data_IF_705340906121
#
_entry.id   IF_705340906121
#
_cell.length_a   1.000
_cell.length_b   1.000
_cell.length_c   1.000
_cell.angle_alpha   90.00
_cell.angle_beta   90.00
_cell.angle_gamma   90.00
#
_symmetry.space_group_name_H-M   'P 1'
#
loop_
_entity.id
_entity.type
_entity.pdbx_description
1 polymer ?
#
# COMPACT_ATOMS: atom_id res chain seq x y z
N UNK A 1 -22.75 17.06 -5.09
CA UNK A 1 -21.87 15.77 -4.62
C UNK A 1 -20.93 15.76 -3.45
N UNK A 2 -21.32 15.83 -2.59
CA UNK A 2 -20.08 15.65 -1.56
C UNK A 2 -18.80 15.47 -1.47
N UNK A 3 -17.71 16.03 -1.59
CA UNK A 3 -16.41 15.39 -1.54
C UNK A 3 -16.28 15.28 -0.19
N UNK A 4 -16.52 14.15 -0.12
CA UNK A 4 -16.26 13.83 1.75
C UNK A 4 -14.49 13.81 1.81
N UNK A 5 -14.18 15.34 2.15
CA UNK A 5 -12.73 15.57 2.24
C UNK A 5 -12.19 15.26 3.72
N UNK A 6 -11.76 13.63 3.14
CA UNK A 6 -10.66 12.96 4.07
C UNK A 6 -9.30 13.04 3.44
N UNK A 7 -8.20 12.93 4.60
CA UNK A 7 -6.82 12.92 4.64
C UNK A 7 -6.49 11.43 4.33
N UNK A 8 -5.65 11.38 3.61
CA UNK A 8 -4.82 9.84 3.70
C UNK A 8 -3.40 10.52 3.83
N UNK A 9 -2.98 9.66 4.89
CA UNK A 9 -1.18 9.78 5.00
C UNK A 9 -1.22 8.27 5.30
N UNK A 10 -0.14 8.11 5.07
CA UNK A 10 1.21 7.15 4.92
C UNK A 10 2.01 7.28 5.46
N UNK A 11 2.89 6.34 6.41
CA UNK A 11 4.31 6.47 6.97
C UNK A 11 5.10 4.91 6.59
N UNK A 12 6.17 5.25 6.66
CA UNK A 12 6.95 4.02 6.04
C UNK A 12 8.36 4.27 7.22
N UNK A 13 8.73 2.82 7.89
CA UNK A 13 9.90 2.88 8.07
C UNK A 13 10.50 2.15 7.71
N UNK A 14 11.72 1.72 7.43
CA UNK A 14 12.78 1.00 7.51
C UNK A 14 13.40 0.44 8.74
N UNK A 15 13.35 -1.02 9.01
CA UNK A 15 13.72 -1.58 10.16
C UNK A 15 14.85 -2.52 9.72
N UNK A 16 16.00 -2.25 9.94
CA UNK A 16 17.38 -3.47 9.60
C UNK A 16 16.93 -4.67 10.04
N UNK A 17 17.46 -5.33 9.58
CA UNK A 17 17.26 -7.16 10.36
C UNK A 17 18.85 -7.50 10.42
N UNK A 18 18.81 -8.41 11.12
CA UNK A 18 20.14 -8.65 11.85
C UNK A 18 21.12 -9.26 10.49
N UNK A 19 20.51 -9.92 9.49
CA UNK A 19 21.37 -10.66 8.54
C UNK A 19 21.33 -9.98 7.04
N UNK A 20 20.97 -8.53 7.06
CA UNK A 20 21.04 -7.88 6.17
C UNK A 20 19.58 -7.91 5.29
N UNK A 21 18.76 -8.56 5.75
CA UNK A 21 17.14 -8.48 5.69
C UNK A 21 16.58 -7.07 6.38
N UNK A 22 16.08 -6.10 5.28
CA UNK A 22 15.08 -5.04 5.76
C UNK A 22 14.04 -4.96 5.25
N UNK A 23 13.02 -4.92 6.26
CA UNK A 23 11.60 -4.89 6.32
C UNK A 23 11.35 -3.25 6.12
N UNK A 24 10.51 -3.16 5.31
CA UNK A 24 9.40 -1.85 5.13
C UNK A 24 8.21 -2.01 6.07
N UNK A 25 8.04 -1.22 7.20
CA UNK A 25 6.93 -1.09 7.87
C UNK A 25 6.27 -0.10 7.43
N UNK A 26 4.73 0.21 7.18
CA UNK A 26 4.35 1.19 6.80
C UNK A 26 3.18 1.27 7.54
N UNK A 27 2.24 2.13 8.17
CA UNK A 27 0.81 2.72 8.22
C UNK A 27 0.29 3.55 7.81
N UNK A 28 -0.81 3.28 7.32
CA UNK A 28 -1.96 4.17 6.52
C UNK A 28 -3.19 4.48 7.32
N UNK A 29 -3.48 5.81 7.37
CA UNK A 29 -4.88 6.10 8.04
C UNK A 29 -5.26 7.05 7.14
N UNK A 30 -6.81 7.04 7.28
CA UNK A 30 -7.88 7.68 6.32
C UNK A 30 -8.44 8.64 7.56
N UNK A 31 -8.62 9.66 7.25
CA UNK A 31 -8.91 10.71 8.56
C UNK A 31 -10.20 11.91 7.83
N UNK A 32 -11.28 12.13 8.51
CA UNK A 32 -12.25 12.56 8.52
C UNK A 32 -12.00 13.40 9.55
N UNK A 33 -11.97 14.93 8.97
CA UNK A 33 -11.86 15.79 10.34
C UNK A 33 -10.96 15.61 11.32
N UNK A 34 -11.62 15.37 12.30
CA UNK A 34 -10.66 14.50 13.93
C UNK A 34 -10.93 13.38 14.13
N UNK A 35 -11.89 12.29 13.17
CA UNK A 35 -12.38 10.40 12.87
C UNK A 35 -11.16 10.39 12.65
N UNK A 36 -10.70 9.11 12.72
CA UNK A 36 -9.78 8.04 11.79
C UNK A 36 -10.87 7.11 11.50
N UNK A 37 -11.34 7.28 10.13
CA UNK A 37 -12.06 6.20 8.98
C UNK A 37 -11.79 4.91 8.97
N UNK A 38 -10.22 5.05 8.90
CA UNK A 38 -9.61 3.81 8.54
C UNK A 38 -8.31 3.53 8.68
N UNK A 39 -7.94 2.80 9.16
CA UNK A 39 -6.36 2.42 9.69
C UNK A 39 -5.90 1.02 8.75
N UNK A 40 -4.78 1.39 7.99
CA UNK A 40 -3.92 -0.31 7.78
C UNK A 40 -2.40 0.18 8.46
N UNK A 41 -2.10 -1.38 9.14
CA UNK A 41 -0.75 -1.91 8.68
C UNK A 41 -0.21 -2.68 7.29
N UNK A 42 0.72 -1.91 7.18
CA UNK A 42 1.69 -2.56 6.00
C UNK A 42 3.21 -2.84 6.64
N UNK A 43 3.52 -3.98 5.29
CA UNK A 43 4.98 -4.57 5.56
C UNK A 43 4.97 -4.75 3.99
N UNK A 44 6.33 -4.58 3.56
CA UNK A 44 7.04 -5.14 3.09
C UNK A 44 8.53 -6.43 3.74
N UNK A 45 8.00 -7.60 3.15
CA UNK A 45 9.02 -8.52 4.11
C UNK A 45 9.97 -9.36 2.80
N UNK A 46 10.85 -9.26 3.33
CA UNK A 46 11.73 -10.22 2.19
C UNK A 46 11.85 -11.96 2.69
N UNK A 47 10.96 -12.67 1.72
CA UNK A 47 11.19 -14.06 2.08
C UNK A 47 11.93 -14.83 1.02
N UNK A 48 12.96 -15.56 0.98
CA UNK A 48 13.81 -16.28 0.23
C UNK A 48 13.88 -15.88 -1.11
N UNK A 49 14.08 -14.81 -0.97
CA UNK A 49 14.51 -14.19 -2.26
C UNK A 49 13.40 -13.48 -3.17
N UNK A 50 11.93 -13.79 -2.17
CA UNK A 50 11.09 -13.24 -3.22
C UNK A 50 10.28 -11.84 -1.70
N UNK A 51 9.77 -10.33 -2.83
CA UNK A 51 9.40 -9.83 -1.47
C UNK A 51 7.64 -9.45 -1.66
N UNK A 52 7.32 -9.83 -0.47
CA UNK A 52 5.89 -9.05 -0.89
C UNK A 52 5.62 -8.27 -0.16
N UNK A 53 4.52 -7.22 -0.27
CA UNK A 53 3.39 -6.57 0.43
C UNK A 53 2.57 -6.82 1.11
N UNK A 54 2.44 -6.48 2.32
CA UNK A 54 1.87 -7.19 2.93
C UNK A 54 0.26 -6.17 3.85
N UNK A 55 -0.85 -6.08 3.51
CA UNK A 55 -1.55 -4.78 3.72
C UNK A 55 -2.82 -6.19 5.09
N UNK A 56 -3.02 -5.53 5.72
CA UNK A 56 -3.43 -5.81 7.52
C UNK A 56 -4.33 -4.54 7.59
N UNK A 57 -6.01 -4.59 7.31
CA UNK A 57 -6.61 -3.33 7.56
C UNK A 57 -7.53 -3.68 9.13
N UNK A 58 -7.39 -2.28 10.01
CA UNK A 58 -8.13 -2.55 11.05
C UNK A 58 -7.72 -4.06 11.96
N UNK A 59 -6.09 -4.03 11.96
CA UNK A 59 -6.09 -5.72 12.95
C UNK A 59 -6.92 -6.96 11.90
N UNK A 60 -7.71 -6.93 11.02
CA UNK A 60 -7.83 -7.98 10.22
C UNK A 60 -7.00 -8.67 10.21
N UNK A 61 -7.23 -9.70 8.96
CA UNK A 61 -6.34 -10.91 8.62
C UNK A 61 -5.35 -9.95 7.74
N UNK A 62 -3.97 -10.44 7.49
CA UNK A 62 -3.13 -9.79 6.60
C UNK A 62 -3.21 -10.48 5.43
N UNK A 63 -3.34 -9.48 4.28
CA UNK A 63 -3.51 -10.26 2.73
C UNK A 63 -1.97 -10.08 2.44
N UNK A 64 -1.48 -10.92 1.85
CA UNK A 64 -0.04 -10.85 0.86
C UNK A 64 -0.44 -10.84 -0.48
N UNK A 65 0.53 -10.09 -1.00
CA UNK A 65 0.82 -9.42 -2.54
C UNK A 65 2.10 -9.92 -3.01
N UNK A 66 2.37 -10.74 -3.84
CA UNK A 66 3.82 -11.09 -4.03
C UNK A 66 4.15 -9.79 -4.81
N UNK A 67 4.94 -9.28 -4.82
CA UNK A 67 5.61 -8.40 -5.76
C UNK A 67 6.47 -8.91 -7.15
N UNK A 68 5.94 -8.61 -8.09
CA UNK A 68 5.76 -9.06 -9.29
C UNK A 68 7.08 -8.49 -9.86
N UNK A 69 6.85 -7.03 -10.37
CA UNK A 69 7.80 -6.24 -11.07
C UNK A 69 7.90 -4.95 -9.75
N UNK A 70 9.32 -4.62 -9.72
CA UNK A 70 10.13 -3.52 -9.13
C UNK A 70 10.86 -2.78 -10.22
N UNK A 71 11.39 -1.83 -9.50
CA UNK A 71 12.23 -0.67 -10.51
C UNK A 71 12.68 0.18 -9.47
N UNK A 72 13.66 1.20 -10.08
CA UNK A 72 14.04 2.14 -8.90
C UNK A 72 13.25 3.21 -8.42
N UNK A 73 12.10 3.22 -9.25
CA UNK A 73 10.57 3.94 -8.44
C UNK A 73 9.79 3.78 -8.47
N UNK A 74 9.34 2.36 -8.54
CA UNK A 74 8.04 1.43 -8.77
C UNK A 74 8.02 0.26 -8.27
N UNK A 75 7.08 -0.24 -7.58
CA UNK A 75 6.50 -2.11 -8.09
C UNK A 75 5.21 -2.25 -7.75
N UNK A 76 4.80 -3.29 -8.47
CA UNK A 76 3.65 -4.06 -8.93
C UNK A 76 4.07 -5.58 -7.84
N UNK A 77 2.75 -5.26 -6.90
CA UNK A 77 2.13 -6.00 -6.06
C UNK A 77 1.10 -6.59 -6.08
N UNK A 78 0.87 -7.94 -6.75
CA UNK A 78 -0.39 -8.62 -6.70
C UNK A 78 -1.16 -10.07 -6.01
N UNK A 79 -2.08 -10.02 -6.21
CA UNK A 79 -2.82 -11.49 -5.54
C UNK A 79 -3.94 -12.26 -6.57
N UNK A 80 -4.15 -12.55 -7.01
CA UNK A 80 -5.19 -12.81 -8.17
C UNK A 80 -6.13 -13.54 -8.00
N UNK A 81 -5.85 -14.61 -6.79
CA UNK A 81 -6.84 -14.91 -5.69
C UNK A 81 -8.05 -14.04 -4.85
N UNK A 82 -7.57 -12.85 -4.73
CA UNK A 82 -8.19 -11.81 -4.21
C UNK A 82 -9.38 -10.86 -4.96
N UNK A 83 -10.50 -11.16 -4.63
CA UNK A 83 -11.45 -10.07 -5.72
C UNK A 83 -10.65 -8.75 -5.77
N UNK A 84 -10.98 -8.09 -4.61
CA UNK A 84 -10.19 -7.01 -4.22
C UNK A 84 -9.38 -6.48 -3.04
N UNK A 85 -7.93 -6.13 -3.08
CA UNK A 85 -7.74 -5.83 -4.50
C UNK A 85 -6.65 -6.69 -4.55
N UNK A 86 -6.57 -6.83 -6.11
CA UNK A 86 -5.78 -7.92 -6.99
C UNK A 86 -4.65 -7.37 -7.60
N UNK A 87 -4.26 -6.37 -7.75
CA UNK A 87 -3.17 -5.54 -7.67
C UNK A 87 -2.88 -4.20 -7.36
N UNK A 88 -1.60 -4.02 -6.90
CA UNK A 88 -1.17 -2.91 -6.24
C UNK A 88 0.10 -2.00 -6.53
N UNK A 89 -0.39 -1.21 -7.18
CA UNK A 89 1.26 -0.16 -7.60
C UNK A 89 1.43 0.66 -7.20
N UNK A 90 2.94 0.98 -6.87
CA UNK A 90 3.27 2.46 -6.30
C UNK A 90 4.05 2.42 -7.53
N UNK A 91 4.24 4.28 -7.04
CA UNK A 91 5.53 4.98 -8.26
C UNK A 91 5.45 6.34 -7.43
N UNK A 92 6.67 6.32 -7.87
CA UNK A 92 7.23 7.41 -7.44
C UNK A 92 7.64 8.44 -8.34
N UNK A 93 7.06 9.43 -9.03
CA UNK A 93 6.57 10.12 -10.12
C UNK A 93 8.39 11.37 -10.16
N UNK A 94 8.58 11.92 -9.28
CA UNK A 94 9.17 13.07 -8.57
C UNK A 94 9.75 12.97 -6.94
N UNK A 95 10.83 13.09 -6.48
CA UNK A 95 11.02 12.73 -5.21
C UNK A 95 10.51 13.03 -4.23
N UNK A 96 9.01 13.53 -4.39
CA UNK A 96 8.53 14.51 -3.06
C UNK A 96 6.74 13.68 -3.69
N UNK A 97 6.42 13.03 -4.47
CA UNK A 97 5.47 12.76 -5.11
C UNK A 97 5.06 11.48 -4.90
N UNK A 98 4.43 10.37 -4.37
CA UNK A 98 4.73 8.70 -4.29
C UNK A 98 2.65 8.59 -4.42
N UNK A 99 2.27 7.86 -5.55
CA UNK A 99 1.38 7.43 -6.40
C UNK A 99 0.94 6.07 -5.89
N UNK A 100 -0.14 5.69 -5.70
CA UNK A 100 -0.70 4.45 -5.80
C UNK A 100 -1.80 4.02 -5.57
N UNK A 101 -1.81 2.79 -7.28
CA UNK A 101 -3.05 2.37 -7.61
C UNK A 101 -3.26 1.18 -7.20
N UNK A 102 -4.31 0.96 -6.35
CA UNK A 102 -5.14 -0.10 -5.92
C UNK A 102 -6.55 -0.27 -7.24
N UNK A 103 -5.70 -1.97 -7.64
CA UNK A 103 -7.18 -2.08 -8.90
C UNK A 103 -7.87 -3.85 -7.81
N UNK A 104 -8.55 -4.03 -9.04
CA UNK A 104 -9.18 -5.71 -8.58
C UNK A 104 -10.53 -5.51 -9.48
N UNK A 105 -11.41 -6.46 -8.93
CA UNK A 105 -12.86 -7.10 -9.34
C UNK A 105 -13.96 -7.02 -7.69
N UNK A 106 -14.83 -6.16 -8.27
CA UNK A 106 -15.85 -6.54 -7.32
C UNK A 106 -17.13 -6.63 -8.07
N UNK A 107 -17.38 -7.84 -7.42
CA UNK A 107 -18.62 -8.50 -8.18
C UNK A 107 -17.80 -8.96 -9.80
N UNK A 108 -18.54 -8.82 -10.52
CA UNK A 108 -18.19 -8.20 -12.13
C UNK A 108 -17.61 -7.07 -12.97
N UNK A 109 -17.30 -5.94 -11.76
CA UNK A 109 -17.03 -4.44 -12.49
C UNK A 109 -15.50 -4.14 -11.92
N UNK A 110 -14.39 -3.77 -12.73
CA UNK A 110 -13.47 -3.28 -12.60
C UNK A 110 -13.40 -2.32 -11.23
N UNK A 111 -12.55 -2.70 -9.78
CA UNK A 111 -12.65 -1.03 -9.51
C UNK A 111 -11.24 -0.79 -8.93
N UNK A 112 -11.12 0.71 -9.61
CA UNK A 112 -9.62 1.26 -9.44
C UNK A 112 -9.60 2.93 -8.14
N UNK A 113 -8.38 2.41 -7.50
CA UNK A 113 -8.56 3.44 -6.38
C UNK A 113 -7.20 3.96 -6.69
N UNK A 114 -6.94 5.22 -7.26
CA UNK A 114 -5.68 5.91 -6.83
C UNK A 114 -5.57 7.08 -5.80
N UNK A 115 -4.17 6.90 -4.86
CA UNK A 115 -3.81 7.44 -4.17
C UNK A 115 -2.58 8.40 -4.66
N UNK A 116 -2.30 10.22 -4.00
CA UNK A 116 -1.38 10.80 -4.65
C UNK A 116 -1.03 11.47 -3.45
N UNK A 117 0.21 11.15 -2.58
CA UNK A 117 0.78 11.70 -1.16
C UNK A 117 1.76 12.68 -2.05
N UNK A 118 2.14 13.81 -1.25
CA UNK A 118 3.00 14.37 -1.79
C UNK A 118 3.57 14.16 0.07
N UNK A 119 5.02 13.90 -0.14
CA UNK A 119 5.84 13.88 0.89
C UNK A 119 6.18 15.51 1.85
N UNK A 120 5.49 14.79 3.05
CA UNK A 120 6.14 16.16 3.98
C UNK A 120 7.78 16.20 4.60
N UNK A 121 8.17 17.77 4.36
CA UNK A 121 9.97 17.53 4.64
C UNK A 121 9.68 17.47 6.26
#
# INVERSE_FOLDING_TARGET
>A
HKSENFISVETWKMIPGRHGDSILVGNSLQIEGKDTLFKEDLCIENRSDSFFYVAQPDGSKATRFFIQKTSEKSFLAVNYQHDFPSEISYSSEKSSVLSAVVSGKVKENERKICFSWTRKN
#
